data_IF_623298936780
#
_entry.id   IF_623298936780
#
_cell.length_a   1.000
_cell.length_b   1.000
_cell.length_c   1.000
_cell.angle_alpha   90.00
_cell.angle_beta   90.00
_cell.angle_gamma   90.00
#
_symmetry.space_group_name_H-M   'P 1'
#
loop_
_entity.id
_entity.type
_entity.pdbx_description
1 polymer ?
#
# COMPACT_ATOMS: atom_id res chain seq x y z
N UNK A 1 3.02 -13.00 14.68
CA UNK A 1 2.14 -13.46 14.10
C UNK A 1 1.98 -12.98 12.54
N UNK A 2 2.70 -14.40 11.44
CA UNK A 2 2.70 -13.84 10.10
C UNK A 2 1.53 -14.02 9.63
N UNK A 3 0.70 -13.04 8.97
CA UNK A 3 -0.38 -13.41 8.26
C UNK A 3 0.04 -13.74 7.09
N UNK A 4 -0.62 -15.00 6.92
CA UNK A 4 -0.28 -16.06 5.47
C UNK A 4 -0.93 -15.76 4.00
N UNK A 5 -0.01 -15.23 2.95
CA UNK A 5 -0.23 -14.98 1.62
C UNK A 5 -1.73 -14.30 0.74
N UNK A 6 -1.40 -12.83 1.71
CA UNK A 6 -2.59 -12.21 1.13
C UNK A 6 -2.03 -10.53 0.55
N UNK A 7 -0.72 -10.93 0.78
CA UNK A 7 -0.04 -9.70 0.81
C UNK A 7 0.52 -9.40 -0.56
N UNK A 8 0.66 -7.94 -1.64
CA UNK A 8 0.70 -8.23 -2.69
C UNK A 8 2.19 -7.05 -2.61
N UNK A 9 3.69 -7.84 -2.56
CA UNK A 9 4.77 -7.09 -3.28
C UNK A 9 4.66 -6.04 -3.80
N UNK A 10 5.16 -4.81 -3.98
CA UNK A 10 5.21 -3.87 -5.14
C UNK A 10 6.52 -3.23 -4.72
N UNK A 11 7.26 -3.83 -5.37
CA UNK A 11 8.67 -2.71 -5.54
C UNK A 11 8.51 -1.72 -6.32
N UNK A 12 8.84 -0.79 -5.85
CA UNK A 12 9.13 0.72 -6.49
C UNK A 12 10.26 1.63 -6.35
N UNK A 13 11.66 0.82 -5.58
CA UNK A 13 13.00 1.37 -4.76
C UNK A 13 13.39 1.58 -5.64
N UNK A 14 13.08 2.06 -7.40
CA UNK A 14 14.48 2.64 -8.21
C UNK A 14 13.61 3.45 -9.37
N UNK A 15 11.83 3.59 -9.28
CA UNK A 15 11.06 4.18 -10.38
C UNK A 15 10.97 5.68 -9.89
N UNK A 16 10.84 6.62 -10.82
CA UNK A 16 10.53 8.16 -10.48
C UNK A 16 9.25 8.31 -10.54
N UNK A 17 9.13 9.36 -10.15
CA UNK A 17 7.38 10.20 -10.18
C UNK A 17 6.90 9.85 -11.43
N UNK A 18 5.72 9.23 -12.04
CA UNK A 18 4.85 9.08 -11.75
C UNK A 18 4.72 7.57 -11.64
N UNK A 19 5.94 6.61 -11.76
CA UNK A 19 5.59 4.97 -12.28
C UNK A 19 5.47 4.35 -11.22
N UNK A 20 5.84 4.67 -9.83
CA UNK A 20 5.37 3.93 -8.54
C UNK A 20 3.81 4.26 -8.28
N UNK A 21 2.94 5.28 -8.55
CA UNK A 21 2.01 6.07 -8.41
C UNK A 21 0.54 4.80 -9.13
N UNK A 22 1.26 4.83 -10.90
CA UNK A 22 1.03 4.14 -11.76
C UNK A 22 0.06 2.63 -10.94
N UNK A 23 1.55 2.01 -10.76
CA UNK A 23 1.52 0.83 -10.45
C UNK A 23 0.87 0.39 -9.22
N UNK A 24 0.81 1.27 -7.71
CA UNK A 24 -0.46 0.89 -6.92
C UNK A 24 -1.51 1.19 -7.24
N UNK A 25 -1.67 2.18 -7.98
CA UNK A 25 -3.13 2.08 -8.93
C UNK A 25 -3.59 1.13 -9.19
N UNK A 26 -2.73 0.44 -10.35
CA UNK A 26 -3.60 -0.96 -11.27
C UNK A 26 -3.29 -1.80 -10.36
N UNK A 27 -2.62 -1.79 -9.08
CA UNK A 27 -2.77 -3.13 -8.16
C UNK A 27 -3.41 -2.62 -7.03
N UNK A 28 -4.06 -1.62 -6.67
CA UNK A 28 -4.93 -1.46 -5.66
C UNK A 28 -6.51 -1.94 -6.56
N UNK A 29 -6.50 -0.99 -7.69
CA UNK A 29 -7.50 -1.44 -8.73
C UNK A 29 -8.06 -3.33 -8.42
N UNK A 30 -6.55 -3.65 -8.84
CA UNK A 30 -6.65 -6.14 -8.56
C UNK A 30 -6.76 -6.26 -6.99
N UNK A 31 -6.82 -5.40 -6.29
CA UNK A 31 -7.07 -5.70 -4.78
C UNK A 31 -8.08 -6.45 -4.47
N UNK A 32 -8.31 -7.92 -3.99
CA UNK A 32 -9.64 -8.20 -3.17
C UNK A 32 -9.39 -7.68 -1.91
N UNK A 33 -10.85 -7.54 -1.23
CA UNK A 33 -11.24 -7.36 0.14
C UNK A 33 -10.93 -8.58 0.83
N UNK A 34 -9.46 -8.13 1.75
CA UNK A 34 -9.09 -9.06 2.41
C UNK A 34 -7.46 -9.23 2.25
N UNK A 35 -7.44 -8.63 1.12
CA UNK A 35 -5.56 -8.66 0.59
C UNK A 35 -5.04 -7.19 0.65
N UNK A 36 -3.79 -6.81 0.73
CA UNK A 36 -3.07 -5.86 1.39
C UNK A 36 -1.72 -5.85 0.40
N UNK A 37 -1.46 -4.67 0.33
CA UNK A 37 -0.51 -4.20 -0.52
C UNK A 37 0.98 -3.90 0.40
N UNK A 38 2.43 -4.13 0.17
CA UNK A 38 3.49 -3.40 0.38
C UNK A 38 4.10 -3.11 -0.23
N UNK A 39 4.22 -2.42 -0.41
CA UNK A 39 4.99 -1.28 -1.41
C UNK A 39 6.55 -0.67 -0.71
N UNK A 40 7.45 -1.01 -1.63
CA UNK A 40 8.35 -0.59 -1.21
C UNK A 40 9.22 0.57 -2.20
N UNK A 41 9.59 1.87 -1.27
CA UNK A 41 10.25 2.92 -2.19
C UNK A 41 11.56 3.55 -1.23
N UNK A 42 12.00 4.10 -2.33
CA UNK A 42 13.02 4.87 -1.91
C UNK A 42 13.19 6.36 -1.12
N UNK A 43 11.76 6.54 -1.42
CA UNK A 43 10.99 8.15 -0.96
C UNK A 43 9.66 8.32 -0.79
N UNK A 44 9.03 9.51 -0.11
CA UNK A 44 8.07 9.65 0.42
C UNK A 44 7.11 9.78 -0.69
N UNK A 45 6.22 8.99 -0.98
CA UNK A 45 5.06 9.55 -2.15
C UNK A 45 3.70 9.78 -1.52
N UNK A 46 4.25 11.63 -1.04
CA UNK A 46 3.27 12.26 -0.26
C UNK A 46 1.81 12.20 -1.07
N UNK A 47 1.75 12.60 -2.33
CA UNK A 47 0.01 12.83 -3.05
C UNK A 47 -0.52 11.25 -3.18
N UNK A 48 -0.11 9.72 -2.39
CA UNK A 48 -0.48 8.48 -2.42
C UNK A 48 -1.43 8.66 -1.49
N UNK A 49 -0.95 9.27 0.02
CA UNK A 49 -1.45 9.02 0.92
C UNK A 49 -2.73 9.83 1.44
N UNK A 50 -2.54 10.62 0.41
CA UNK A 50 -4.24 11.80 0.46
C UNK A 50 -5.79 10.94 -0.76
N UNK A 51 -4.75 9.99 -1.71
CA UNK A 51 -5.57 9.01 -2.60
C UNK A 51 -6.07 8.11 -1.50
N UNK A 52 -5.18 7.61 -0.69
CA UNK A 52 -5.85 6.74 -0.15
C UNK A 52 -6.75 6.86 0.78
N UNK A 53 -6.69 7.83 1.74
CA UNK A 53 -7.51 8.19 2.20
C UNK A 53 -8.85 8.61 1.86
N UNK A 54 -9.25 9.23 0.76
CA UNK A 54 -10.06 9.89 -0.03
C UNK A 54 -10.75 7.89 -0.30
N UNK A 55 -9.99 7.73 -0.75
CA UNK A 55 -10.36 5.95 -0.95
C UNK A 55 -10.95 4.89 0.27
N UNK A 56 -10.65 5.60 1.51
CA UNK A 56 -10.93 4.39 2.40
C UNK A 56 -10.51 3.29 2.72
N UNK A 57 -8.36 3.57 2.28
CA UNK A 57 -7.58 2.99 2.48
C UNK A 57 -6.73 2.93 3.86
N UNK A 58 -6.48 2.46 4.48
CA UNK A 58 -5.72 2.55 6.07
C UNK A 58 -4.23 2.11 4.89
N UNK A 59 -3.28 3.07 5.64
CA UNK A 59 -1.72 3.42 5.58
C UNK A 59 -0.48 3.42 6.15
N UNK A 60 0.24 2.48 6.66
CA UNK A 60 1.32 2.35 7.40
C UNK A 60 2.51 2.73 7.03
N UNK A 61 3.28 3.49 7.50
CA UNK A 61 5.13 3.60 6.35
C UNK A 61 6.19 3.36 7.64
N UNK A 62 6.51 2.56 7.19
CA UNK A 62 8.27 2.03 7.91
C UNK A 62 9.14 2.36 7.04
N UNK A 63 10.05 3.21 8.09
CA UNK A 63 11.40 3.57 7.43
C UNK A 63 12.41 2.00 7.81
N UNK A 64 13.25 1.87 6.65
CA UNK A 64 14.15 0.59 6.83
C UNK A 64 15.53 0.93 7.22
N UNK A 65 16.26 0.11 7.79
CA UNK A 65 17.61 0.24 7.98
C UNK A 65 18.34 0.70 6.82
N UNK A 66 17.96 0.32 5.96
CA UNK A 66 18.94 0.62 4.45
C UNK A 66 18.08 1.71 3.60
N UNK A 67 17.19 2.87 4.54
CA UNK A 67 17.22 3.75 4.09
C UNK A 67 15.68 3.66 3.13
N UNK A 68 15.25 2.51 2.59
CA UNK A 68 14.21 2.10 2.44
C UNK A 68 12.30 2.45 3.15
N UNK A 69 11.81 2.62 2.25
CA UNK A 69 10.48 3.22 3.28
C UNK A 69 9.22 2.01 3.04
N UNK A 70 8.71 1.17 3.52
CA UNK A 70 7.62 0.33 3.13
C UNK A 70 6.51 1.03 3.66
N UNK A 71 5.43 1.01 2.55
CA UNK A 71 3.96 0.96 2.85
C UNK A 71 3.42 -0.17 2.81
N UNK A 72 2.52 -0.46 4.01
CA UNK A 72 1.42 -1.20 3.76
C UNK A 72 0.35 -0.37 3.77
N UNK A 73 -0.70 -0.62 2.87
CA UNK A 73 -1.91 -0.77 2.64
C UNK A 73 -2.89 -1.27 2.45
N UNK A 74 -3.90 -1.53 3.19
CA UNK A 74 -4.50 -2.19 3.80
C UNK A 74 -6.32 -1.90 3.52
N UNK A 75 -7.19 -2.10 2.83
CA UNK A 75 -8.77 -1.78 2.97
C UNK A 75 -9.27 -1.43 4.49
N UNK A 76 -9.40 -0.21 4.99
CA UNK A 76 -9.95 0.55 6.56
C UNK A 76 -11.47 -0.37 6.26
N UNK A 77 -11.99 -1.52 5.52
CA UNK A 77 -13.54 -2.43 6.03
C UNK A 77 -13.05 -3.21 6.25
N UNK A 78 -12.37 -3.58 7.20
CA UNK A 78 -12.92 -5.39 7.59
C UNK A 78 -13.38 -5.63 9.15
N UNK A 79 -14.10 -4.70 8.95
CA UNK A 79 -14.96 -4.62 10.17
C UNK A 79 -16.60 -4.77 10.12
N UNK A 80 -16.57 -6.15 10.57
CA UNK A 80 -18.09 -6.55 9.32
C UNK A 80 -19.02 -5.63 10.35
N UNK A 81 -19.98 -5.04 9.76
CA UNK A 81 -21.36 -4.58 9.91
C UNK A 81 -22.40 -5.70 9.34
N UNK A 82 -22.64 -6.86 9.99
CA UNK A 82 -23.73 -7.49 9.76
C UNK A 82 -24.79 -6.72 10.91
N UNK A 83 -25.76 -6.75 9.93
CA UNK A 83 -27.24 -5.99 11.13
C UNK A 83 -28.67 -5.65 9.65
#
# INVERSE_FOLDING_TARGET
MSAPAREILVDARGLEPPEPMEKIMTTLELLRPGQSIRMLLHREPFPLYAILAERGYRHDTTMQADGSYVILISPAGEGGQGG
#
